data_IF_116685804545
#
_entry.id   IF_116685804545
#
_cell.length_a   1.000
_cell.length_b   1.000
_cell.length_c   1.000
_cell.angle_alpha   90.00
_cell.angle_beta   90.00
_cell.angle_gamma   90.00
#
_symmetry.space_group_name_H-M   'P 1'
#
loop_
_entity.id
_entity.type
_entity.pdbx_description
1 polymer ?
#
# COMPACT_ATOMS: atom_id res chain seq x y z
N UNK A 1 -18.14 -20.72 -10.05
CA UNK A 1 -16.37 -20.19 -9.58
C UNK A 1 -16.66 -19.07 -8.72
N UNK A 2 -16.65 -19.27 -7.18
CA UNK A 2 -16.66 -17.74 -6.31
C UNK A 2 -15.65 -17.40 -6.76
N UNK A 3 -15.17 -16.57 -6.98
CA UNK A 3 -13.76 -15.63 -7.48
C UNK A 3 -13.72 -14.88 -5.97
N UNK A 4 -12.77 -15.01 -4.86
CA UNK A 4 -12.06 -14.91 -3.82
C UNK A 4 -12.07 -13.63 -4.01
N UNK A 5 -12.46 -12.38 -3.07
CA UNK A 5 -12.42 -11.29 -3.13
C UNK A 5 -10.78 -10.47 -2.98
N UNK A 6 -10.62 -10.12 -4.05
CA UNK A 6 -9.28 -9.56 -4.36
C UNK A 6 -8.77 -8.57 -3.07
N UNK A 7 -7.39 -9.09 -2.73
CA UNK A 7 -6.74 -7.93 -1.50
C UNK A 7 -5.49 -7.45 -2.14
N UNK A 8 -5.61 -6.05 -2.43
CA UNK A 8 -4.51 -5.55 -2.81
C UNK A 8 -3.74 -4.80 -2.02
N UNK A 9 -2.47 -5.18 -1.94
CA UNK A 9 -1.65 -4.42 -0.96
C UNK A 9 -0.90 -2.77 -1.41
N UNK A 10 -1.01 -1.91 -0.46
CA UNK A 10 -0.83 -0.74 -1.23
C UNK A 10 0.12 0.16 -0.39
N UNK A 11 1.31 0.16 -0.22
CA UNK A 11 2.28 0.90 -0.20
C UNK A 11 1.86 2.68 -0.48
N UNK A 12 1.53 3.19 0.62
CA UNK A 12 0.48 4.16 0.95
C UNK A 12 2.05 6.03 1.01
N UNK A 13 2.82 5.35 1.60
CA UNK A 13 3.77 6.42 2.14
C UNK A 13 4.51 6.79 0.68
N UNK A 14 4.85 6.26 -0.66
CA UNK A 14 5.48 6.08 -1.57
C UNK A 14 4.98 7.37 -2.30
N UNK A 15 4.08 8.02 -2.35
CA UNK A 15 3.88 8.96 -3.30
C UNK A 15 4.37 10.32 -3.26
N UNK A 16 4.71 11.25 -4.08
CA UNK A 16 5.34 12.56 -3.85
C UNK A 16 4.53 13.58 -3.11
N UNK A 17 2.93 13.37 -3.06
CA UNK A 17 2.24 14.50 -2.68
C UNK A 17 1.90 13.76 -1.01
N UNK A 18 2.46 12.96 -0.73
CA UNK A 18 2.41 11.91 0.63
C UNK A 18 0.52 11.03 0.60
N UNK A 19 0.44 10.44 1.45
CA UNK A 19 -0.21 9.46 1.62
C UNK A 19 -2.18 9.95 1.45
N UNK A 20 -2.32 11.06 1.59
CA UNK A 20 -3.62 11.30 1.18
C UNK A 20 -4.15 10.86 0.07
N UNK A 21 -3.56 11.47 -1.48
CA UNK A 21 -3.15 10.37 -2.66
C UNK A 21 -3.64 9.07 -3.00
N UNK A 22 -3.28 8.32 -1.89
CA UNK A 22 -3.63 6.90 -1.86
C UNK A 22 -5.31 6.86 -1.42
N UNK A 23 -5.18 7.14 -0.18
CA UNK A 23 -6.83 6.83 0.19
C UNK A 23 -7.72 7.37 -0.44
N UNK A 24 -7.66 8.61 -1.27
CA UNK A 24 -8.63 9.37 -2.38
C UNK A 24 -8.84 8.60 -2.91
N UNK A 25 -7.46 7.85 -4.09
CA UNK A 25 -7.53 6.55 -4.88
C UNK A 25 -8.36 5.47 -4.81
N UNK A 26 -7.94 5.01 -3.36
CA UNK A 26 -8.81 4.31 -3.41
C UNK A 26 -10.65 4.46 -2.95
N UNK A 27 -10.42 5.39 -2.04
CA UNK A 27 -12.09 6.28 -2.18
C UNK A 27 -12.61 6.14 -3.47
N UNK A 28 -12.15 6.72 -4.33
CA UNK A 28 -12.34 7.08 -6.10
C UNK A 28 -12.60 5.78 -6.78
N UNK A 29 -12.05 4.78 -6.70
CA UNK A 29 -12.06 3.48 -7.90
C UNK A 29 -13.52 2.66 -6.66
N UNK A 30 -13.61 2.71 -5.41
CA UNK A 30 -14.42 2.31 -4.61
C UNK A 30 -16.33 2.79 -4.64
N UNK A 31 -16.07 4.20 -5.31
CA UNK A 31 -17.52 4.63 -5.64
C UNK A 31 -17.42 4.58 -7.08
N UNK A 32 -17.02 4.46 -7.72
CA UNK A 32 -16.97 3.99 -9.21
C UNK A 32 -17.07 2.68 -9.39
N UNK A 33 -16.99 1.83 -8.78
CA UNK A 33 -17.35 0.35 -8.43
C UNK A 33 -17.31 -0.32 -7.04
N UNK A 34 -18.85 0.18 -6.75
CA UNK A 34 -19.02 0.07 -5.57
C UNK A 34 -19.09 -2.01 -5.21
N UNK A 35 -20.25 -2.77 -6.22
CA UNK A 35 -19.84 -3.80 -6.15
C UNK A 35 -18.57 -4.73 -6.01
N UNK A 36 -17.39 -3.89 -6.41
CA UNK A 36 -16.52 -4.36 -6.66
C UNK A 36 -15.90 -5.12 -4.63
N UNK A 37 -15.51 -6.51 -4.74
CA UNK A 37 -15.35 -7.25 -3.46
C UNK A 37 -14.02 -6.45 -3.02
N UNK A 38 -12.94 -5.70 -3.91
CA UNK A 38 -12.00 -5.98 -3.82
C UNK A 38 -11.70 -5.39 -2.35
N UNK A 39 -10.47 -5.45 -1.30
CA UNK A 39 -9.90 -5.29 -0.54
C UNK A 39 -8.90 -4.65 -0.11
N UNK A 40 -8.15 -3.51 0.60
CA UNK A 40 -7.18 -2.72 0.30
C UNK A 40 -6.29 -3.19 1.79
N UNK A 41 -4.80 -3.93 1.59
CA UNK A 41 -4.10 -3.85 2.94
C UNK A 41 -3.16 -2.55 2.60
N UNK A 42 -3.29 -1.84 3.36
CA UNK A 42 -2.65 -0.34 3.33
C UNK A 42 -1.66 -0.01 4.13
N UNK A 43 -0.28 -0.10 3.94
CA UNK A 43 1.00 0.00 4.79
C UNK A 43 1.71 1.09 4.55
N UNK A 44 1.52 1.81 6.15
CA UNK A 44 2.62 3.09 5.94
C UNK A 44 1.86 4.42 7.99
N UNK A 45 2.17 5.25 7.68
CA UNK A 45 2.29 5.49 9.17
C UNK A 45 0.93 6.06 10.09
N UNK A 46 0.27 5.25 10.88
CA UNK A 46 -1.13 5.20 11.40
C UNK A 46 -0.95 6.65 11.95
N UNK A 47 -0.20 7.71 12.30
CA UNK A 47 -0.46 9.04 12.53
C UNK A 47 -1.16 9.77 11.45
N UNK A 48 -0.32 9.30 10.14
CA UNK A 48 -1.38 10.56 8.70
C UNK A 48 -2.12 9.28 8.13
N UNK A 49 -2.48 8.10 8.36
CA UNK A 49 -3.22 7.53 7.45
C UNK A 49 -4.63 7.30 8.37
N UNK A 50 -4.47 7.09 9.41
CA UNK A 50 -5.81 6.71 10.28
C UNK A 50 -6.85 8.17 10.20
N UNK A 51 -6.54 9.48 10.52
CA UNK A 51 -7.04 10.56 10.06
C UNK A 51 -7.46 10.64 8.31
N UNK A 52 -6.77 9.88 7.47
CA UNK A 52 -7.36 10.10 6.41
C UNK A 52 -8.28 9.00 6.08
N UNK A 53 -7.73 7.69 7.03
CA UNK A 53 -9.09 6.84 6.50
C UNK A 53 -10.76 6.78 7.06
N UNK A 54 -10.07 7.81 8.38
CA UNK A 54 -11.40 8.25 9.27
C UNK A 54 -12.66 9.36 8.22
N UNK A 55 -11.65 9.94 7.87
CA UNK A 55 -12.17 11.01 6.49
C UNK A 55 -13.14 10.68 5.32
N UNK A 56 -12.67 9.87 4.91
CA UNK A 56 -12.95 8.86 3.43
C UNK A 56 -14.38 8.06 3.75
N UNK A 57 -14.93 7.69 2.42
CA UNK A 57 -16.25 7.05 2.33
C UNK A 57 -16.68 6.09 3.48
N UNK A 58 -17.78 5.72 3.81
CA UNK A 58 -18.46 4.69 4.44
C UNK A 58 -17.91 3.20 4.31
N UNK A 59 -17.82 2.93 2.89
CA UNK A 59 -17.00 2.15 1.86
C UNK A 59 -15.83 1.75 1.89
N UNK A 60 -14.86 3.21 1.81
CA UNK A 60 -13.43 3.13 2.14
C UNK A 60 -13.00 2.10 3.54
N UNK A 61 -13.96 2.97 4.29
CA UNK A 61 -13.52 2.51 5.56
C UNK A 61 -13.55 0.89 6.07
N UNK A 62 -14.52 0.48 5.15
CA UNK A 62 -15.03 -0.96 5.58
C UNK A 62 -14.30 -1.77 4.77
N UNK A 63 -13.57 -0.89 3.51
CA UNK A 63 -12.59 -2.06 2.22
C UNK A 63 -11.43 -2.03 3.20
N UNK A 64 -10.40 -0.62 4.20
CA UNK A 64 -9.48 -1.01 4.00
C UNK A 64 -8.70 -1.25 5.45
N UNK A 65 -8.07 -2.10 5.54
CA UNK A 65 -7.12 -2.62 6.83
C UNK A 65 -5.56 -1.53 6.62
N UNK A 66 -5.40 -1.15 7.98
CA UNK A 66 -4.17 -0.69 7.96
C UNK A 66 -2.93 -1.42 8.74
N UNK A 67 -2.22 -1.20 8.02
CA UNK A 67 -0.47 -2.01 8.45
C UNK A 67 0.06 -1.33 8.84
N UNK A 68 0.51 -0.73 10.24
CA UNK A 68 1.09 0.49 10.73
C UNK A 68 2.89 0.14 10.34
N UNK A 69 3.49 1.33 10.13
CA UNK A 69 5.39 0.99 10.10
C UNK A 69 5.42 2.88 9.82
N UNK A 70 6.41 3.26 10.60
CA UNK A 70 6.87 4.14 10.92
C UNK A 70 8.10 4.81 9.74
N UNK A 71 8.42 3.47 8.76
CA UNK A 71 9.58 3.56 7.92
C UNK A 71 8.93 3.63 6.56
N UNK A 72 9.73 4.49 5.70
CA UNK A 72 9.30 4.69 4.06
C UNK A 72 10.83 4.58 3.29
N UNK A 73 10.31 3.86 2.24
CA UNK A 73 11.19 4.09 1.26
C UNK A 73 11.82 5.76 0.91
N UNK A 74 12.57 6.72 0.03
CA UNK A 74 11.57 8.18 0.18
C UNK A 74 12.43 8.50 -1.70
N UNK A 75 11.67 8.74 -2.52
CA UNK A 75 11.75 9.17 -3.63
C UNK A 75 13.40 9.53 -4.06
N UNK A 76 14.29 10.55 -2.95
CA UNK A 76 15.66 10.20 -3.03
C UNK A 76 16.81 9.33 -3.09
N UNK A 77 16.49 8.11 -2.38
CA UNK A 77 17.07 6.99 -1.99
C UNK A 77 17.52 6.08 -3.61
N UNK A 78 18.77 5.96 -3.86
CA UNK A 78 19.23 5.16 -4.11
C UNK A 78 18.89 3.71 -4.45
N UNK A 79 18.29 2.88 -5.27
CA UNK A 79 18.40 1.82 -5.50
C UNK A 79 18.47 0.67 -4.58
N UNK A 80 20.01 0.84 -4.72
CA UNK A 80 20.86 0.11 -3.96
C UNK A 80 21.00 0.39 -2.76
N UNK A 81 20.76 1.30 -1.86
CA UNK A 81 21.07 1.61 -0.34
C UNK A 81 19.47 1.07 -0.31
N UNK A 82 18.36 1.59 -0.52
CA UNK A 82 17.27 0.92 -0.28
C UNK A 82 16.57 -0.34 -0.33
N UNK A 83 17.47 -1.52 -1.24
CA UNK A 83 17.33 -2.78 -1.30
C UNK A 83 17.69 -3.21 0.42
N UNK A 84 19.00 -2.40 1.07
CA UNK A 84 19.49 -2.97 2.02
C UNK A 84 19.09 -2.28 3.31
N UNK A 85 18.38 -1.01 3.71
CA UNK A 85 17.50 0.01 4.10
C UNK A 85 16.46 -0.87 4.68
N UNK A 86 15.50 -0.93 3.37
CA UNK A 86 13.93 -1.06 3.38
C UNK A 86 13.64 -2.00 4.21
N UNK A 87 13.97 -2.80 4.60
CA UNK A 87 13.18 -3.71 5.49
C UNK A 87 12.56 -3.47 6.61
N UNK A 88 11.26 -3.55 6.71
CA UNK A 88 10.37 -2.75 8.19
C UNK A 88 9.27 -2.02 6.66
N UNK A 89 10.06 -1.06 5.94
CA UNK A 89 8.95 -0.27 5.45
C UNK A 89 7.83 -0.26 4.87
N UNK A 90 7.12 0.92 4.36
CA UNK A 90 5.87 0.73 3.78
C UNK A 90 5.81 -0.28 2.29
N UNK A 91 6.66 0.02 1.47
CA UNK A 91 6.81 -0.83 0.21
C UNK A 91 7.02 -2.05 0.65
N UNK A 92 8.29 -2.44 1.62
CA UNK A 92 8.94 -3.77 1.99
C UNK A 92 7.43 -4.85 2.69
N UNK A 93 7.11 -4.31 3.32
CA UNK A 93 6.12 -5.01 4.37
C UNK A 93 4.74 -5.21 2.80
N UNK A 94 4.36 -4.28 2.12
CA UNK A 94 3.67 -4.38 1.18
C UNK A 94 4.02 -5.51 0.24
N UNK A 95 5.31 -5.55 -0.18
CA UNK A 95 5.63 -6.71 -0.65
C UNK A 95 5.39 -8.18 0.03
N UNK A 96 5.77 -7.93 1.01
CA UNK A 96 5.98 -9.11 1.83
C UNK A 96 4.59 -9.65 2.06
N UNK A 97 3.79 -8.36 2.02
CA UNK A 97 2.25 -9.02 2.31
C UNK A 97 1.64 -9.74 1.00
N UNK A 98 2.81 -9.51 0.09
CA UNK A 98 2.07 -10.36 -1.20
C UNK A 98 2.74 -12.19 -0.75
N UNK A 99 4.26 -12.15 -0.80
CA UNK A 99 4.64 -13.13 -0.46
C UNK A 99 4.65 -13.79 0.50
N UNK A 100 3.68 -13.38 1.90
CA UNK A 100 3.28 -14.31 2.28
C UNK A 100 1.48 -14.65 2.64
N UNK A 101 1.12 -14.52 1.47
CA UNK A 101 -0.49 -14.82 0.85
C UNK A 101 -1.52 -13.31 1.68
N UNK A 102 -1.51 -12.56 2.09
CA UNK A 102 -1.70 -11.82 2.57
C UNK A 102 -2.77 -11.34 1.49
N UNK A 103 -1.59 -10.81 0.82
CA UNK A 103 -2.51 -10.05 -0.61
C UNK A 103 -2.37 -10.87 -1.71
N UNK A 104 -3.06 -10.54 -2.82
CA UNK A 104 -2.67 -11.09 -3.88
C UNK A 104 -1.92 -10.22 -5.06
N UNK A 105 -1.90 -9.32 -4.81
CA UNK A 105 -0.98 -7.86 -5.84
C UNK A 105 -0.66 -7.14 -4.81
N UNK A 106 0.53 -6.08 -5.45
CA UNK A 106 0.92 -4.77 -4.49
C UNK A 106 0.86 -3.52 -5.85
N UNK A 107 0.64 -2.12 -5.38
CA UNK A 107 0.71 -1.24 -5.72
C UNK A 107 1.64 -0.17 -5.08
N UNK A 108 2.38 0.25 -5.87
CA UNK A 108 3.15 1.49 -5.05
C UNK A 108 3.42 2.70 -6.27
N UNK A 109 3.01 3.51 -5.61
CA UNK A 109 3.20 4.78 -6.44
C UNK A 109 4.98 5.37 -5.94
N UNK A 110 5.60 4.91 -5.45
CA UNK A 110 6.87 5.02 -4.50
C UNK A 110 7.92 5.14 -5.56
N UNK A 111 9.44 5.01 -5.43
CA UNK A 111 10.23 4.85 -6.08
C UNK A 111 10.64 3.60 -7.17
N UNK A 112 10.25 3.79 -8.59
CA UNK A 112 10.35 2.56 -8.84
C UNK A 112 11.30 1.79 -8.91
N UNK A 113 12.63 2.52 -9.07
CA UNK A 113 14.11 1.27 -9.08
C UNK A 113 13.84 0.57 -7.61
N UNK A 114 13.76 1.49 -6.36
CA UNK A 114 13.58 0.98 -5.72
C UNK A 114 12.58 -0.26 -5.25
N UNK A 115 11.15 -0.14 -6.03
CA UNK A 115 10.09 -1.34 -5.76
C UNK A 115 10.86 -2.37 -6.85
N UNK A 116 11.13 -1.68 -7.85
CA UNK A 116 11.68 -3.22 -8.79
C UNK A 116 13.01 -4.14 -8.05
N UNK A 117 13.91 -3.72 -7.39
CA UNK A 117 14.89 -3.99 -6.77
C UNK A 117 14.39 -4.82 -5.33
N UNK A 118 13.50 -4.25 -4.75
CA UNK A 118 12.91 -4.81 -3.49
C UNK A 118 12.15 -6.10 -3.85
N UNK A 119 11.21 -5.89 -4.84
CA UNK A 119 10.40 -7.33 -5.63
C UNK A 119 11.04 -8.31 -5.53
N UNK A 120 12.34 -8.26 -6.22
CA UNK A 120 13.42 -8.73 -6.76
C UNK A 120 14.12 -9.86 -5.75
N UNK A 121 13.89 -9.24 -4.43
CA UNK A 121 14.06 -10.10 -3.32
C UNK A 121 13.15 -10.47 -2.29
N UNK A 122 12.24 -10.07 -2.73
CA UNK A 122 11.06 -10.62 -1.71
C UNK A 122 9.73 -11.34 -2.53
N UNK A 123 9.65 -11.03 -3.33
CA UNK A 123 8.55 -12.36 -4.34
C UNK A 123 10.00 -13.05 -5.23
#
# INVERSE_FOLDING_TARGET
MTHKAPIISVDAMGADNGPSITIEGISHILARRPDSPARFLVHGDDAQLAPLIAAASPLARERITLQHTDSEVRMTDKPSEAVRRSRGSSMWNALTSVKNGDADVVVSAGNTGALMAISKVVL
#
